data_IF_558426986740
#
_entry.id   IF_558426986740
#
_cell.length_a   1.000
_cell.length_b   1.000
_cell.length_c   1.000
_cell.angle_alpha   90.00
_cell.angle_beta   90.00
_cell.angle_gamma   90.00
#
_symmetry.space_group_name_H-M   'P 1'
#
loop_
_entity.id
_entity.type
_entity.pdbx_description
1 polymer ?
2 non-polymer ?
3 non-polymer ?
4 non-polymer ?
5 non-polymer ?
6 non-polymer ?
7 water ?
#
# COMPACT_ATOMS: atom_id res chain seq x y z
N UNK A 2 -23.16 -0.11 -20.37
CA UNK A 2 -22.25 -0.10 -19.23
C UNK A 2 -20.79 -0.10 -19.70
N UNK A 3 -20.04 0.91 -19.28
CA UNK A 3 -18.62 1.03 -19.57
C UNK A 3 -17.94 -0.24 -19.07
N UNK A 4 -16.99 -0.78 -19.84
CA UNK A 4 -16.35 -2.00 -19.41
C UNK A 4 -15.28 -1.75 -18.35
N UNK A 5 -15.28 -2.56 -17.30
CA UNK A 5 -14.24 -2.50 -16.27
C UNK A 5 -12.94 -3.06 -16.84
N UNK A 6 -11.89 -2.25 -16.89
CA UNK A 6 -10.64 -2.69 -17.51
C UNK A 6 -9.53 -2.99 -16.52
N UNK A 7 -9.62 -2.43 -15.33
CA UNK A 7 -8.56 -2.68 -14.36
C UNK A 7 -9.02 -2.51 -12.93
N UNK A 8 -8.40 -3.28 -12.03
CA UNK A 8 -8.56 -3.06 -10.59
C UNK A 8 -7.16 -2.83 -10.09
N UNK A 9 -6.98 -1.70 -9.41
CA UNK A 9 -5.66 -1.26 -8.97
C UNK A 9 -5.60 -1.20 -7.45
N UNK A 10 -4.57 -1.86 -6.89
CA UNK A 10 -4.45 -2.04 -5.45
C UNK A 10 -3.34 -1.20 -4.83
N UNK A 11 -3.65 -0.52 -3.72
CA UNK A 11 -2.63 -0.09 -2.76
C UNK A 11 -2.00 -1.36 -2.17
N UNK A 12 -0.77 -1.24 -1.65
CA UNK A 12 -0.11 -2.39 -1.04
C UNK A 12 -0.33 -2.44 0.48
N UNK A 13 0.26 -1.50 1.22
CA UNK A 13 0.17 -1.56 2.68
C UNK A 13 -1.25 -1.31 3.17
N UNK A 14 -1.73 -2.19 4.05
CA UNK A 14 -3.07 -2.07 4.59
C UNK A 14 -4.15 -2.65 3.70
N UNK A 15 -3.77 -3.12 2.52
CA UNK A 15 -4.73 -3.73 1.58
C UNK A 15 -4.29 -5.14 1.20
N UNK A 16 -3.08 -5.25 0.68
CA UNK A 16 -2.50 -6.54 0.32
C UNK A 16 -1.88 -7.22 1.54
N UNK A 17 -1.08 -6.45 2.28
CA UNK A 17 -0.41 -6.94 3.48
C UNK A 17 -0.11 -5.76 4.41
N UNK A 18 0.24 -6.04 5.66
CA UNK A 18 0.54 -4.97 6.63
C UNK A 18 2.02 -4.94 6.98
N UNK A 19 2.69 -3.81 6.73
CA UNK A 19 4.13 -3.70 6.96
C UNK A 19 4.49 -2.88 8.21
N UNK A 20 3.48 -2.32 8.88
CA UNK A 20 3.71 -1.44 10.02
C UNK A 20 4.51 -2.07 11.15
N UNK A 21 4.17 -3.30 11.52
CA UNK A 21 4.87 -4.01 12.58
C UNK A 21 6.35 -4.25 12.21
N UNK A 22 6.60 -4.53 10.94
CA UNK A 22 7.98 -4.76 10.48
C UNK A 22 8.81 -3.49 10.52
N UNK A 23 8.20 -2.35 10.19
CA UNK A 23 8.90 -1.07 10.31
C UNK A 23 9.30 -0.82 11.76
N UNK A 24 8.35 -1.04 12.68
CA UNK A 24 8.63 -0.87 14.10
C UNK A 24 9.71 -1.82 14.60
N UNK A 25 9.61 -3.08 14.20
CA UNK A 25 10.60 -4.07 14.62
C UNK A 25 12.02 -3.73 14.16
N UNK A 26 12.14 -3.12 12.98
CA UNK A 26 13.44 -2.69 12.48
C UNK A 26 13.97 -1.50 13.32
N UNK A 27 13.11 -0.54 13.61
CA UNK A 27 13.51 0.59 14.45
C UNK A 27 13.90 0.10 15.85
N UNK A 28 13.14 -0.85 16.38
CA UNK A 28 13.43 -1.38 17.70
C UNK A 28 14.77 -2.10 17.74
N UNK A 29 15.11 -2.80 16.67
CA UNK A 29 16.39 -3.48 16.60
C UNK A 29 17.56 -2.49 16.50
N UNK A 30 17.44 -1.49 15.62
CA UNK A 30 18.52 -0.51 15.51
C UNK A 30 18.69 0.25 16.82
N UNK A 31 17.59 0.55 17.50
CA UNK A 31 17.66 1.21 18.80
C UNK A 31 18.41 0.33 19.80
N UNK A 32 18.05 -0.95 19.86
CA UNK A 32 18.71 -1.87 20.78
C UNK A 32 20.21 -1.98 20.51
N UNK A 33 20.60 -1.90 19.24
CA UNK A 33 22.01 -2.00 18.88
C UNK A 33 22.83 -0.79 19.30
N UNK A 34 22.16 0.31 19.63
CA UNK A 34 22.85 1.45 20.24
C UNK A 34 22.45 1.67 21.69
N UNK A 35 21.92 0.63 22.33
CA UNK A 35 21.67 0.66 23.76
C UNK A 35 20.43 1.43 24.18
N UNK A 36 19.44 1.48 23.30
CA UNK A 36 18.20 2.20 23.60
C UNK A 36 17.00 1.26 23.50
N UNK A 37 16.18 1.23 24.54
CA UNK A 37 14.99 0.38 24.55
C UNK A 37 13.75 1.17 24.16
N UNK A 38 13.10 0.79 23.06
CA UNK A 38 11.80 1.36 22.70
C UNK A 38 10.75 0.24 22.61
N UNK A 39 9.49 0.59 22.86
CA UNK A 39 8.39 -0.39 22.80
C UNK A 39 7.31 0.05 21.82
N UNK A 40 6.29 -0.79 21.64
CA UNK A 40 5.20 -0.49 20.73
C UNK A 40 4.48 0.81 21.11
N UNK A 41 4.47 1.09 22.41
CA UNK A 41 3.90 2.32 22.93
C UNK A 41 4.69 3.54 22.46
N UNK A 42 6.01 3.41 22.41
CA UNK A 42 6.86 4.48 21.89
C UNK A 42 6.61 4.67 20.39
N UNK A 43 6.23 3.58 19.71
CA UNK A 43 6.10 3.61 18.26
C UNK A 43 5.01 4.55 17.74
N UNK A 44 4.10 4.97 18.63
CA UNK A 44 3.10 5.97 18.26
C UNK A 44 3.80 7.29 17.92
N UNK A 45 4.93 7.53 18.58
CA UNK A 45 5.74 8.74 18.34
C UNK A 45 6.47 8.70 17.00
N UNK A 46 6.47 7.54 16.35
CA UNK A 46 7.12 7.38 15.06
C UNK A 46 6.08 7.30 13.94
N UNK A 47 4.81 7.24 14.32
CA UNK A 47 3.72 7.15 13.36
C UNK A 47 3.57 8.43 12.55
N UNK A 48 3.73 8.32 11.23
CA UNK A 48 3.58 9.46 10.35
C UNK A 48 4.74 10.45 10.45
N UNK A 49 5.93 9.92 10.71
CA UNK A 49 7.13 10.73 10.91
C UNK A 49 8.18 10.39 9.87
N UNK A 50 8.94 11.38 9.42
CA UNK A 50 10.03 11.17 8.46
C UNK A 50 11.08 10.24 9.04
N UNK A 51 11.89 9.63 8.17
CA UNK A 51 12.93 8.72 8.61
C UNK A 51 13.94 9.41 9.52
N UNK A 52 14.35 10.62 9.15
CA UNK A 52 15.38 11.32 9.93
C UNK A 52 14.86 11.72 11.31
N UNK A 53 13.62 12.19 11.36
CA UNK A 53 13.02 12.60 12.62
C UNK A 53 12.67 11.38 13.50
N UNK A 54 12.35 10.25 12.87
CA UNK A 54 12.11 9.01 13.62
C UNK A 54 13.37 8.61 14.37
N UNK A 55 14.49 8.59 13.67
CA UNK A 55 15.77 8.27 14.30
C UNK A 55 16.09 9.29 15.38
N UNK A 56 15.86 10.57 15.11
CA UNK A 56 16.20 11.58 16.10
C UNK A 56 15.38 11.39 17.37
N UNK A 57 14.11 11.02 17.22
CA UNK A 57 13.26 10.79 18.38
C UNK A 57 13.73 9.60 19.21
N UNK A 58 14.23 8.57 18.54
CA UNK A 58 14.82 7.42 19.22
C UNK A 58 16.07 7.84 20.00
N UNK A 59 16.93 8.62 19.35
CA UNK A 59 18.13 9.13 20.01
C UNK A 59 17.78 9.99 21.22
N UNK A 60 16.80 10.88 21.07
CA UNK A 60 16.37 11.72 22.18
C UNK A 60 15.87 10.86 23.34
N UNK A 61 15.13 9.81 23.01
CA UNK A 61 14.57 8.91 24.01
C UNK A 61 15.65 8.28 24.88
N UNK A 62 16.79 7.99 24.28
CA UNK A 62 17.91 7.41 25.02
C UNK A 62 18.98 8.41 25.43
N UNK A 63 18.72 9.70 25.23
CA UNK A 63 19.67 10.74 25.56
C UNK A 63 20.96 10.66 24.74
N UNK A 64 20.84 10.31 23.47
CA UNK A 64 22.02 10.08 22.65
C UNK A 64 22.12 10.92 21.37
N UNK A 65 21.36 12.01 21.29
CA UNK A 65 21.45 12.88 20.12
C UNK A 65 22.87 13.40 19.89
N UNK A 66 23.58 13.67 20.99
CA UNK A 66 24.91 14.25 20.91
C UNK A 66 25.98 13.26 20.48
N UNK A 67 25.62 11.99 20.39
CA UNK A 67 26.59 10.95 20.09
C UNK A 67 26.69 10.60 18.60
N UNK A 68 25.82 11.19 17.79
CA UNK A 68 25.78 10.86 16.37
C UNK A 68 25.60 12.11 15.48
N UNK A 69 26.53 12.33 14.56
CA UNK A 69 26.38 13.44 13.61
C UNK A 69 25.52 13.00 12.43
N UNK A 70 25.31 13.87 11.45
CA UNK A 70 24.40 13.52 10.35
C UNK A 70 24.89 12.33 9.53
N UNK A 71 26.22 12.18 9.40
CA UNK A 71 26.76 11.08 8.62
C UNK A 71 26.62 9.75 9.35
N UNK A 72 26.83 9.78 10.66
CA UNK A 72 26.69 8.59 11.50
C UNK A 72 25.22 8.19 11.64
N UNK A 73 24.34 9.18 11.72
CA UNK A 73 22.92 8.89 11.70
C UNK A 73 22.53 8.25 10.38
N UNK A 74 23.16 8.70 9.30
CA UNK A 74 22.90 8.12 7.98
C UNK A 74 23.27 6.65 7.97
N UNK A 75 24.35 6.30 8.68
CA UNK A 75 24.77 4.89 8.73
C UNK A 75 23.78 4.06 9.55
N UNK A 76 23.25 4.62 10.63
CA UNK A 76 22.22 3.94 11.41
C UNK A 76 20.96 3.73 10.57
N UNK A 77 20.59 4.75 9.80
CA UNK A 77 19.41 4.67 8.96
C UNK A 77 19.59 3.62 7.86
N UNK A 78 20.81 3.54 7.32
CA UNK A 78 21.09 2.52 6.30
C UNK A 78 20.89 1.11 6.87
N UNK A 79 21.42 0.86 8.06
CA UNK A 79 21.26 -0.45 8.68
C UNK A 79 19.81 -0.75 9.03
N UNK A 80 19.09 0.25 9.55
CA UNK A 80 17.68 0.06 9.85
C UNK A 80 16.93 -0.34 8.58
N UNK A 81 17.20 0.35 7.49
CA UNK A 81 16.49 0.03 6.25
C UNK A 81 16.87 -1.36 5.75
N UNK A 82 18.13 -1.72 5.92
CA UNK A 82 18.63 -3.02 5.48
C UNK A 82 17.93 -4.15 6.24
N UNK A 83 17.79 -4.00 7.56
CA UNK A 83 17.11 -4.99 8.38
C UNK A 83 15.63 -5.07 7.99
N UNK A 84 15.02 -3.91 7.74
CA UNK A 84 13.62 -3.83 7.35
C UNK A 84 13.38 -4.58 6.02
N UNK A 85 14.23 -4.31 5.02
CA UNK A 85 14.08 -4.97 3.72
C UNK A 85 14.29 -6.48 3.84
N UNK A 86 15.24 -6.92 4.67
CA UNK A 86 15.42 -8.35 4.87
C UNK A 86 14.13 -8.96 5.41
N UNK A 87 13.49 -8.29 6.38
CA UNK A 87 12.25 -8.81 6.94
C UNK A 87 11.13 -8.90 5.90
N UNK A 88 11.14 -8.00 4.93
CA UNK A 88 10.16 -8.08 3.83
C UNK A 88 10.40 -9.34 3.00
N UNK A 89 11.67 -9.67 2.77
CA UNK A 89 11.99 -10.85 1.97
C UNK A 89 11.59 -12.13 2.70
N UNK A 90 11.43 -12.03 4.02
CA UNK A 90 11.06 -13.17 4.84
C UNK A 90 9.55 -13.37 4.99
N UNK A 91 8.76 -12.44 4.47
CA UNK A 91 7.30 -12.57 4.49
C UNK A 91 6.89 -13.86 3.76
N UNK A 92 5.80 -14.49 4.23
CA UNK A 92 5.29 -15.71 3.61
C UNK A 92 3.90 -15.46 3.04
N UNK A 93 3.35 -16.46 2.37
CA UNK A 93 1.99 -16.36 1.82
C UNK A 93 0.96 -16.03 2.89
N UNK A 94 1.26 -16.37 4.13
CA UNK A 94 0.32 -16.15 5.24
C UNK A 94 0.19 -14.69 5.67
N UNK A 95 1.04 -13.82 5.13
CA UNK A 95 1.00 -12.39 5.47
C UNK A 95 0.01 -11.63 4.59
N UNK A 96 -0.53 -12.29 3.57
CA UNK A 96 -1.53 -11.65 2.73
C UNK A 96 -2.82 -11.49 3.52
N UNK A 97 -3.45 -10.31 3.41
CA UNK A 97 -4.68 -10.04 4.17
C UNK A 97 -5.83 -10.93 3.69
N UNK A 98 -6.78 -11.25 4.61
CA UNK A 98 -7.87 -12.16 4.28
C UNK A 98 -8.69 -11.68 3.10
N UNK A 99 -9.04 -12.61 2.20
CA UNK A 99 -9.85 -12.27 1.04
C UNK A 99 -9.07 -11.88 -0.21
N UNK A 100 -7.82 -11.45 -0.03
CA UNK A 100 -7.07 -10.86 -1.12
C UNK A 100 -6.67 -11.86 -2.21
N UNK A 101 -6.10 -13.00 -1.83
CA UNK A 101 -5.68 -13.99 -2.83
C UNK A 101 -6.88 -14.55 -3.60
N UNK A 102 -7.98 -14.82 -2.91
CA UNK A 102 -9.21 -15.27 -3.57
C UNK A 102 -9.69 -14.25 -4.60
N UNK A 103 -9.69 -12.98 -4.21
CA UNK A 103 -10.15 -11.91 -5.09
C UNK A 103 -9.25 -11.79 -6.31
N UNK A 104 -7.93 -11.87 -6.11
CA UNK A 104 -7.00 -11.76 -7.22
C UNK A 104 -7.20 -12.92 -8.19
N UNK A 105 -7.41 -14.11 -7.66
CA UNK A 105 -7.67 -15.28 -8.50
C UNK A 105 -8.94 -15.10 -9.31
N UNK A 106 -9.98 -14.55 -8.67
CA UNK A 106 -11.23 -14.30 -9.37
C UNK A 106 -11.10 -13.24 -10.45
N UNK A 107 -10.35 -12.19 -10.18
CA UNK A 107 -10.18 -11.12 -11.18
C UNK A 107 -9.50 -11.69 -12.40
N UNK A 108 -8.48 -12.52 -12.18
CA UNK A 108 -7.76 -13.11 -13.29
C UNK A 108 -8.62 -14.12 -14.06
N UNK A 109 -9.49 -14.85 -13.36
CA UNK A 109 -10.42 -15.74 -14.06
C UNK A 109 -11.39 -14.96 -14.94
N UNK A 110 -11.69 -13.72 -14.54
CA UNK A 110 -12.59 -12.86 -15.31
C UNK A 110 -11.84 -12.02 -16.35
N UNK A 111 -10.55 -12.28 -16.48
CA UNK A 111 -9.68 -11.56 -17.42
C UNK A 111 -9.71 -10.05 -17.20
N UNK A 112 -9.73 -9.64 -15.93
CA UNK A 112 -9.61 -8.24 -15.58
C UNK A 112 -8.14 -7.95 -15.27
N UNK A 113 -7.61 -6.88 -15.86
CA UNK A 113 -6.24 -6.46 -15.57
C UNK A 113 -6.09 -6.05 -14.11
N UNK A 114 -4.91 -6.32 -13.55
CA UNK A 114 -4.68 -5.96 -12.15
C UNK A 114 -3.47 -5.05 -12.06
N UNK A 115 -3.62 -3.90 -11.40
CA UNK A 115 -2.49 -3.00 -11.23
C UNK A 115 -2.07 -2.84 -9.78
N UNK A 116 -0.83 -2.41 -9.56
CA UNK A 116 -0.38 -2.04 -8.22
C UNK A 116 -0.02 -0.57 -8.23
N UNK A 117 -0.51 0.18 -7.25
CA UNK A 117 -0.18 1.59 -7.08
C UNK A 117 0.37 1.79 -5.68
N UNK A 118 1.55 1.25 -5.45
CA UNK A 118 2.24 1.36 -4.17
C UNK A 118 3.35 2.39 -4.25
N UNK A 119 3.50 3.20 -3.21
CA UNK A 119 4.59 4.17 -3.18
C UNK A 119 5.87 3.57 -2.60
N UNK A 120 5.84 2.27 -2.29
CA UNK A 120 7.01 1.61 -1.72
C UNK A 120 8.02 1.17 -2.79
N UNK A 121 9.29 1.51 -2.60
CA UNK A 121 10.34 1.06 -3.50
C UNK A 121 10.56 -0.45 -3.37
N UNK A 122 9.96 -1.05 -2.35
CA UNK A 122 10.16 -2.46 -2.06
C UNK A 122 9.01 -3.33 -2.55
N UNK A 123 8.06 -2.72 -3.26
CA UNK A 123 6.86 -3.44 -3.73
C UNK A 123 7.13 -4.77 -4.44
N UNK A 124 8.04 -4.80 -5.43
CA UNK A 124 8.29 -6.09 -6.12
C UNK A 124 8.85 -7.17 -5.17
N UNK A 125 9.73 -6.78 -4.27
CA UNK A 125 10.27 -7.70 -3.26
C UNK A 125 9.13 -8.28 -2.41
N UNK A 126 8.22 -7.39 -2.02
CA UNK A 126 7.08 -7.79 -1.22
C UNK A 126 6.14 -8.75 -1.96
N UNK A 127 5.74 -8.39 -3.18
CA UNK A 127 4.85 -9.27 -3.94
C UNK A 127 5.48 -10.65 -4.21
N UNK A 128 6.79 -10.67 -4.40
CA UNK A 128 7.48 -11.93 -4.62
C UNK A 128 7.40 -12.81 -3.36
N UNK A 129 7.69 -12.21 -2.20
CA UNK A 129 7.64 -12.94 -0.94
C UNK A 129 6.25 -13.51 -0.63
N UNK A 130 5.22 -12.73 -0.96
CA UNK A 130 3.83 -13.09 -0.73
C UNK A 130 3.34 -14.08 -1.78
N UNK A 131 4.16 -14.31 -2.80
CA UNK A 131 3.83 -15.19 -3.93
C UNK A 131 2.59 -14.68 -4.67
N UNK A 132 2.59 -13.39 -4.95
CA UNK A 132 1.45 -12.75 -5.61
C UNK A 132 1.79 -12.11 -6.96
N UNK A 133 3.05 -12.12 -7.36
CA UNK A 133 3.46 -11.45 -8.59
C UNK A 133 2.64 -11.89 -9.80
N UNK A 134 2.30 -13.17 -9.87
CA UNK A 134 1.65 -13.73 -11.05
C UNK A 134 0.27 -13.12 -11.27
N UNK A 135 -0.29 -12.48 -10.24
CA UNK A 135 -1.63 -11.91 -10.39
C UNK A 135 -1.66 -10.50 -10.96
N UNK A 136 -0.49 -9.85 -11.02
CA UNK A 136 -0.41 -8.46 -11.43
C UNK A 136 0.03 -8.25 -12.87
N UNK A 137 -0.72 -7.39 -13.56
CA UNK A 137 -0.47 -7.09 -14.97
C UNK A 137 0.58 -5.99 -15.06
N UNK A 138 0.46 -5.00 -14.18
CA UNK A 138 1.40 -3.89 -14.18
C UNK A 138 1.55 -3.32 -12.77
N UNK A 139 2.79 -3.03 -12.38
CA UNK A 139 3.06 -2.36 -11.12
C UNK A 139 3.74 -1.02 -11.37
N UNK A 140 3.14 0.06 -10.86
CA UNK A 140 3.72 1.40 -11.00
C UNK A 140 5.10 1.45 -10.33
N UNK A 141 6.01 2.23 -10.92
CA UNK A 141 7.39 2.33 -10.43
C UNK A 141 7.52 3.47 -9.42
N UNK A 142 7.58 3.12 -8.14
CA UNK A 142 7.62 4.13 -7.09
C UNK A 142 8.90 4.97 -7.12
N UNK A 143 9.97 4.45 -7.73
CA UNK A 143 11.23 5.19 -7.83
C UNK A 143 11.14 6.40 -8.77
N UNK A 144 10.06 6.45 -9.55
CA UNK A 144 9.90 7.54 -10.52
C UNK A 144 8.90 8.57 -10.02
N UNK A 145 8.36 8.33 -8.83
CA UNK A 145 7.30 9.16 -8.25
C UNK A 145 7.80 10.52 -7.76
N UNK A 146 7.13 11.59 -8.16
CA UNK A 146 7.48 12.95 -7.75
C UNK A 146 6.66 13.42 -6.56
N UNK A 147 5.38 13.06 -6.56
CA UNK A 147 4.47 13.48 -5.49
C UNK A 147 3.72 12.29 -4.92
N UNK A 148 3.75 12.12 -3.60
CA UNK A 148 3.06 10.96 -3.03
C UNK A 148 1.60 11.29 -2.80
N UNK A 149 0.86 10.30 -2.31
CA UNK A 149 -0.57 10.48 -2.03
C UNK A 149 -0.67 11.58 -0.98
N UNK A 150 -1.71 12.43 -1.04
CA UNK A 150 -2.91 12.36 -1.86
C UNK A 150 -2.82 12.83 -3.31
N UNK A 151 -1.64 13.17 -3.83
CA UNK A 151 -1.53 13.48 -5.25
C UNK A 151 -1.87 12.22 -6.05
N UNK A 152 -2.63 12.37 -7.15
CA UNK A 152 -3.06 11.19 -7.90
C UNK A 152 -1.96 10.52 -8.74
N UNK A 153 -0.76 11.09 -8.80
CA UNK A 153 0.32 10.56 -9.66
C UNK A 153 0.46 9.03 -9.70
N UNK A 154 0.58 8.38 -8.55
CA UNK A 154 0.85 6.94 -8.51
C UNK A 154 -0.30 6.12 -9.11
N UNK A 155 -1.53 6.58 -8.91
CA UNK A 155 -2.68 5.92 -9.53
C UNK A 155 -2.76 6.17 -11.01
N UNK A 156 -2.49 7.41 -11.43
CA UNK A 156 -2.42 7.71 -12.86
C UNK A 156 -1.33 6.88 -13.55
N UNK A 157 -0.21 6.68 -12.87
CA UNK A 157 0.88 5.87 -13.43
C UNK A 157 0.47 4.40 -13.61
N UNK A 158 -0.28 3.87 -12.63
CA UNK A 158 -0.77 2.51 -12.71
C UNK A 158 -1.76 2.34 -13.88
N UNK A 159 -2.67 3.30 -14.04
CA UNK A 159 -3.62 3.26 -15.15
C UNK A 159 -2.89 3.32 -16.50
N UNK A 160 -1.93 4.23 -16.61
CA UNK A 160 -1.21 4.39 -17.87
C UNK A 160 -0.43 3.12 -18.19
N UNK A 161 0.10 2.47 -17.16
CA UNK A 161 0.84 1.24 -17.36
C UNK A 161 -0.05 0.12 -17.85
N UNK A 162 -1.32 0.15 -17.42
CA UNK A 162 -2.31 -0.84 -17.86
C UNK A 162 -2.85 -0.49 -19.23
N UNK A 163 -2.56 0.73 -19.68
CA UNK A 163 -2.97 1.17 -21.00
C UNK A 163 -4.43 1.59 -21.11
N UNK A 164 -5.01 2.02 -20.00
CA UNK A 164 -6.44 2.35 -19.99
C UNK A 164 -6.70 3.64 -19.25
N UNK A 165 -7.83 4.29 -19.53
CA UNK A 165 -8.16 5.51 -18.78
C UNK A 165 -8.53 5.23 -17.33
N UNK A 166 -8.29 6.20 -16.45
CA UNK A 166 -8.58 6.00 -15.03
C UNK A 166 -10.04 5.65 -14.75
N UNK A 167 -10.97 6.25 -15.48
CA UNK A 167 -12.39 6.00 -15.21
C UNK A 167 -12.83 4.57 -15.51
N UNK A 168 -12.01 3.82 -16.25
CA UNK A 168 -12.31 2.41 -16.49
C UNK A 168 -11.70 1.49 -15.43
N UNK A 169 -11.22 2.09 -14.32
CA UNK A 169 -10.57 1.32 -13.27
C UNK A 169 -11.19 1.56 -11.90
N UNK A 170 -11.09 0.55 -11.03
CA UNK A 170 -11.42 0.68 -9.62
C UNK A 170 -10.11 0.73 -8.86
N UNK A 171 -10.01 1.61 -7.86
CA UNK A 171 -8.84 1.63 -6.99
C UNK A 171 -9.22 1.29 -5.57
N UNK A 172 -8.35 0.59 -4.85
CA UNK A 172 -8.67 0.11 -3.53
C UNK A 172 -7.63 0.62 -2.55
N UNK A 173 -8.07 1.31 -1.51
CA UNK A 173 -7.17 1.95 -0.54
C UNK A 173 -7.67 1.82 0.89
N UNK A 174 -6.74 1.87 1.85
CA UNK A 174 -7.11 1.85 3.27
C UNK A 174 -6.87 3.18 3.99
N UNK A 175 -6.34 4.18 3.28
CA UNK A 175 -5.97 5.44 3.91
C UNK A 175 -6.65 6.62 3.22
N UNK A 176 -6.93 7.67 3.97
CA UNK A 176 -7.67 8.81 3.43
C UNK A 176 -6.90 9.48 2.30
N UNK A 177 -5.58 9.61 2.44
CA UNK A 177 -4.79 10.25 1.39
C UNK A 177 -4.85 9.39 0.13
N UNK A 178 -5.01 8.08 0.32
CA UNK A 178 -5.09 7.15 -0.79
C UNK A 178 -6.42 7.25 -1.50
N UNK A 179 -7.51 7.30 -0.72
CA UNK A 179 -8.82 7.54 -1.31
C UNK A 179 -8.84 8.86 -2.06
N UNK A 180 -8.25 9.90 -1.48
CA UNK A 180 -8.19 11.20 -2.15
C UNK A 180 -7.42 11.12 -3.45
N UNK A 181 -6.30 10.40 -3.45
CA UNK A 181 -5.54 10.22 -4.68
C UNK A 181 -6.32 9.48 -5.77
N UNK A 182 -7.00 8.40 -5.40
CA UNK A 182 -7.83 7.65 -6.33
C UNK A 182 -8.91 8.57 -6.91
N UNK A 183 -9.60 9.30 -6.03
CA UNK A 183 -10.66 10.20 -6.50
C UNK A 183 -10.12 11.25 -7.47
N UNK A 184 -9.01 11.88 -7.11
CA UNK A 184 -8.45 12.95 -7.94
C UNK A 184 -8.01 12.44 -9.30
N UNK A 185 -7.65 11.16 -9.38
CA UNK A 185 -7.19 10.56 -10.66
C UNK A 185 -8.31 10.29 -11.65
N UNK A 186 -9.55 10.28 -11.18
CA UNK A 186 -10.66 9.92 -12.06
C UNK A 186 -11.09 8.46 -11.96
N UNK A 187 -10.41 7.68 -11.13
CA UNK A 187 -10.79 6.28 -10.89
C UNK A 187 -11.96 6.15 -9.92
N UNK A 188 -12.64 4.99 -9.95
CA UNK A 188 -13.75 4.74 -9.02
C UNK A 188 -13.14 4.24 -7.72
N UNK A 189 -13.56 4.80 -6.58
CA UNK A 189 -12.86 4.53 -5.32
C UNK A 189 -13.55 3.53 -4.39
N UNK A 190 -12.75 2.59 -3.87
CA UNK A 190 -13.21 1.64 -2.87
C UNK A 190 -12.31 1.79 -1.66
N UNK A 191 -12.92 2.03 -0.50
CA UNK A 191 -12.17 2.18 0.73
C UNK A 191 -12.32 0.99 1.66
N UNK A 192 -11.24 0.67 2.37
CA UNK A 192 -11.24 -0.42 3.33
C UNK A 192 -10.98 0.18 4.71
N UNK A 193 -11.99 0.16 5.57
CA UNK A 193 -11.84 0.67 6.93
C UNK A 193 -12.90 1.70 7.30
N UNK A 194 -13.42 1.58 8.51
CA UNK A 194 -14.38 2.56 8.99
C UNK A 194 -13.69 3.92 9.09
N UNK A 195 -14.44 4.98 8.87
CA UNK A 195 -13.91 6.32 9.06
C UNK A 195 -13.43 7.02 7.80
N UNK A 196 -13.17 6.25 6.74
CA UNK A 196 -12.78 6.84 5.47
C UNK A 196 -13.96 7.61 4.87
N UNK A 197 -13.69 8.78 4.30
CA UNK A 197 -14.74 9.57 3.64
C UNK A 197 -14.43 9.69 2.15
N UNK A 198 -15.43 10.01 1.34
CA UNK A 198 -15.20 10.19 -0.07
C UNK A 198 -15.04 8.94 -0.92
N UNK A 199 -15.24 7.76 -0.31
CA UNK A 199 -15.17 6.52 -1.09
C UNK A 199 -16.52 6.22 -1.75
N UNK A 200 -16.50 5.76 -2.99
CA UNK A 200 -17.75 5.41 -3.65
C UNK A 200 -18.33 4.12 -3.08
N UNK A 201 -17.44 3.23 -2.65
CA UNK A 201 -17.85 1.99 -1.98
C UNK A 201 -16.98 1.88 -0.73
N UNK A 202 -17.60 1.83 0.45
CA UNK A 202 -16.84 1.73 1.70
C UNK A 202 -17.07 0.37 2.37
N UNK A 203 -15.99 -0.38 2.60
CA UNK A 203 -16.07 -1.72 3.17
C UNK A 203 -15.32 -1.75 4.51
N UNK A 204 -15.77 -2.61 5.43
CA UNK A 204 -15.16 -2.60 6.75
C UNK A 204 -13.80 -3.29 6.82
N UNK A 205 -13.54 -4.24 5.93
CA UNK A 205 -12.26 -4.96 5.93
C UNK A 205 -12.04 -5.64 4.58
N UNK A 206 -10.85 -6.21 4.39
CA UNK A 206 -10.55 -6.83 3.10
C UNK A 206 -11.39 -8.08 2.87
N UNK A 207 -11.93 -8.65 3.93
CA UNK A 207 -12.77 -9.85 3.79
C UNK A 207 -14.05 -9.56 3.02
N UNK A 208 -14.51 -8.31 3.08
CA UNK A 208 -15.69 -7.87 2.36
C UNK A 208 -15.41 -7.68 0.87
N UNK A 209 -14.15 -7.70 0.51
CA UNK A 209 -13.73 -7.37 -0.86
C UNK A 209 -13.81 -8.60 -1.75
N UNK A 210 -14.97 -8.82 -2.38
CA UNK A 210 -15.16 -9.97 -3.26
C UNK A 210 -15.42 -9.54 -4.70
N UNK A 211 -15.17 -10.44 -5.65
CA UNK A 211 -15.48 -10.14 -7.04
C UNK A 211 -16.97 -9.84 -7.28
N UNK A 212 -17.89 -10.68 -6.75
CA UNK A 212 -19.29 -10.36 -6.96
C UNK A 212 -19.67 -8.97 -6.43
N UNK A 213 -19.08 -8.56 -5.31
CA UNK A 213 -19.39 -7.24 -4.75
C UNK A 213 -18.82 -6.11 -5.63
N UNK A 214 -17.57 -6.26 -6.04
CA UNK A 214 -16.92 -5.26 -6.90
C UNK A 214 -17.66 -5.17 -8.23
N UNK A 215 -18.08 -6.31 -8.74
CA UNK A 215 -18.80 -6.35 -10.01
C UNK A 215 -20.16 -5.69 -9.90
N UNK A 216 -20.85 -5.93 -8.80
CA UNK A 216 -22.14 -5.28 -8.58
C UNK A 216 -21.99 -3.75 -8.44
N UNK A 217 -20.97 -3.35 -7.70
CA UNK A 217 -20.59 -1.94 -7.57
C UNK A 217 -20.30 -1.32 -8.92
N UNK A 218 -19.49 -2.01 -9.73
CA UNK A 218 -19.18 -1.48 -11.07
C UNK A 218 -20.44 -1.29 -11.90
N UNK A 219 -21.30 -2.31 -11.95
CA UNK A 219 -22.50 -2.24 -12.77
C UNK A 219 -23.39 -1.09 -12.32
N UNK A 220 -23.33 -0.78 -11.04
CA UNK A 220 -24.18 0.30 -10.53
C UNK A 220 -23.64 1.67 -10.92
N UNK A 221 -22.35 1.90 -10.71
CA UNK A 221 -21.78 3.23 -10.95
C UNK A 221 -21.46 3.54 -12.42
N UNK A 222 -21.37 2.51 -13.25
CA UNK A 222 -20.92 2.69 -14.64
C UNK A 222 -22.07 2.87 -15.60
N UNK A 223 -23.28 2.66 -15.11
CA UNK A 223 -24.45 2.74 -15.98
C UNK A 223 -24.83 4.18 -16.25
N UNK A 224 -25.30 4.40 -17.47
CA UNK A 224 -25.64 5.74 -17.92
C UNK A 224 -26.74 5.56 -18.96
N UNK A 225 -27.94 5.98 -18.60
CA UNK A 225 -29.13 5.94 -19.46
C UNK A 225 -28.82 6.55 -20.82
N UNK A 226 -27.97 7.57 -20.82
CA UNK A 226 -27.73 8.38 -22.02
C UNK A 226 -26.67 7.73 -22.92
N UNK A 227 -26.25 6.52 -22.55
CA UNK A 227 -25.38 5.69 -23.38
C UNK A 227 -26.06 4.39 -23.83
N UNK A 228 -27.35 4.27 -23.58
CA UNK A 228 -28.12 3.12 -24.05
C UNK A 228 -28.53 3.31 -25.51
#
# INVERSE_FOLDING_TARGET
MVMKLQGVIFDLDGVITDTAHLHFQAWQQIAAEIGISIDAQFNESLKGISRDESLRRILQHGGKEGDFNSQERAQLAYRKNLLYVHSLRELTVNAVLPGIRSLLADLRAQQISVGLASVSLNAPTILAALELREFFTFCADASQLKNSKPDPEIFLAACAGLGVPPQACIGIEDAQAGIDAINASGMRSVGIGAGLTGAQLLLPSTESLTWPRLSAFWQNVAENLYFQSHHHHHHWSHPQFEK
#
